data_IF_752525246452
#
_entry.id   IF_752525246452
#
_cell.length_a   1.000
_cell.length_b   1.000
_cell.length_c   1.000
_cell.angle_alpha   90.00
_cell.angle_beta   90.00
_cell.angle_gamma   90.00
#
_symmetry.space_group_name_H-M   'P 1'
#
loop_
_entity.id
_entity.type
_entity.pdbx_description
1 polymer ?
#
# COMPACT_ATOMS: atom_id res chain seq x y z
N UNK A 1 36.59 -2.62 30.49
CA UNK A 1 36.13 -1.28 29.98
C UNK A 1 34.98 -2.17 29.18
N UNK A 2 33.45 -2.13 30.14
CA UNK A 2 32.34 -2.32 28.54
C UNK A 2 31.74 -1.54 28.78
N UNK A 3 31.62 -0.54 27.59
CA UNK A 3 30.81 0.56 27.36
C UNK A 3 29.45 0.15 27.35
N UNK A 4 28.69 0.60 27.91
CA UNK A 4 26.68 0.89 28.04
C UNK A 4 26.65 1.80 27.02
N UNK A 5 26.24 1.34 26.06
CA UNK A 5 25.21 2.15 24.73
C UNK A 5 24.17 2.32 25.61
N UNK A 6 23.77 2.91 26.28
CA UNK A 6 22.49 3.82 26.75
C UNK A 6 22.09 3.62 25.77
N UNK A 7 20.50 3.09 25.79
CA UNK A 7 19.62 2.90 24.71
C UNK A 7 18.50 4.09 25.30
N UNK A 8 18.73 5.65 24.61
CA UNK A 8 17.40 6.18 24.73
C UNK A 8 16.24 5.54 24.40
N UNK A 9 15.30 5.61 24.95
CA UNK A 9 13.84 5.31 24.78
C UNK A 9 13.19 6.62 24.38
N UNK A 10 13.33 7.54 23.26
CA UNK A 10 12.62 8.23 22.58
C UNK A 10 11.23 7.73 22.44
N UNK A 11 9.87 7.69 23.54
CA UNK A 11 8.25 7.51 23.02
C UNK A 11 8.37 8.84 21.95
N UNK A 12 8.24 8.75 21.03
CA UNK A 12 7.01 10.28 20.77
C UNK A 12 5.81 9.87 21.25
N UNK A 13 5.26 10.82 21.78
CA UNK A 13 3.85 11.13 22.88
C UNK A 13 3.15 10.85 22.07
N UNK A 14 2.80 9.63 20.93
CA UNK A 14 1.09 9.18 20.20
C UNK A 14 0.18 9.71 21.36
N UNK A 15 -0.73 10.06 21.04
CA UNK A 15 -1.63 10.27 21.89
C UNK A 15 -2.81 9.18 21.45
N UNK A 16 -3.72 8.78 21.91
CA UNK A 16 -4.60 7.70 21.82
C UNK A 16 -6.16 8.79 22.03
N UNK A 17 -6.98 8.84 21.21
CA UNK A 17 -8.55 10.14 21.25
C UNK A 17 -8.58 9.21 22.43
N UNK A 18 -9.40 9.70 23.21
CA UNK A 18 -10.54 9.24 24.51
C UNK A 18 -11.72 10.19 24.49
N UNK A 19 -12.31 9.39 24.47
CA UNK A 19 -12.99 7.97 24.65
C UNK A 19 -12.30 6.74 23.35
N UNK A 20 -12.04 5.77 23.62
CA UNK A 20 -11.69 5.07 22.21
C UNK A 20 -12.38 4.73 21.26
N UNK A 21 -12.79 5.51 20.80
CA UNK A 21 -14.09 6.00 19.65
C UNK A 21 -13.22 5.67 18.24
N UNK A 22 -13.85 4.76 17.64
CA UNK A 22 -12.86 4.92 16.37
C UNK A 22 -13.24 5.79 15.45
N UNK A 23 -12.27 6.44 14.57
CA UNK A 23 -13.09 7.43 13.78
C UNK A 23 -13.44 7.24 12.53
N UNK A 24 -13.72 5.95 11.94
CA UNK A 24 -14.03 5.55 10.92
C UNK A 24 -14.41 3.99 11.04
N UNK A 25 -15.73 3.41 10.81
CA UNK A 25 -16.65 2.51 10.99
C UNK A 25 -16.84 1.66 10.03
N UNK A 26 -16.75 0.31 9.41
CA UNK A 26 -17.02 0.00 7.57
C UNK A 26 -18.66 -0.29 7.62
N UNK A 27 -19.22 0.20 9.22
CA UNK A 27 -20.72 -0.14 8.88
C UNK A 27 -21.10 1.31 8.09
N UNK A 28 -20.75 1.93 8.20
CA UNK A 28 -21.03 3.54 6.88
C UNK A 28 -20.76 3.33 5.26
N UNK A 29 -20.07 2.11 5.24
CA UNK A 29 -19.39 1.95 3.35
C UNK A 29 -21.20 1.00 2.86
N UNK A 30 -21.47 2.04 2.39
CA UNK A 30 -22.99 1.48 1.28
C UNK A 30 -22.64 0.24 0.75
N UNK A 31 -21.66 -0.08 0.03
CA UNK A 31 -21.35 -1.10 -0.86
C UNK A 31 -20.04 -2.37 0.05
N UNK A 32 -19.73 -3.62 -1.34
CA UNK A 32 -18.89 -4.63 -0.78
C UNK A 32 -19.45 -5.24 0.45
N UNK A 33 -20.19 -5.04 1.28
CA UNK A 33 -20.67 -6.01 2.17
C UNK A 33 -20.32 -6.09 3.50
N UNK A 34 -19.64 -4.43 3.69
CA UNK A 34 -19.36 -3.28 4.86
C UNK A 34 -18.03 -3.76 5.38
N UNK A 35 -17.30 -4.49 4.94
CA UNK A 35 -16.12 -4.86 5.37
C UNK A 35 -14.94 -4.03 4.00
N UNK A 36 -14.12 -3.54 4.68
CA UNK A 36 -12.53 -3.44 3.97
C UNK A 36 -11.67 -2.75 5.21
N UNK A 37 -10.50 -2.96 3.81
CA UNK A 37 -8.83 -2.66 4.53
C UNK A 37 -8.20 -1.41 3.79
N UNK A 38 -8.04 -0.28 4.78
CA UNK A 38 -7.60 1.00 4.59
C UNK A 38 -6.11 1.07 4.37
N UNK A 39 -5.96 0.91 2.90
CA UNK A 39 -4.53 0.62 2.44
C UNK A 39 -4.09 2.07 2.05
N UNK A 40 -4.54 3.04 1.78
CA UNK A 40 -3.58 4.16 1.49
C UNK A 40 -4.45 5.93 2.49
N UNK A 41 -4.01 6.86 2.89
CA UNK A 41 -4.50 8.10 3.39
C UNK A 41 -3.38 9.28 2.55
N UNK A 42 -3.86 10.05 2.33
CA UNK A 42 -3.28 11.71 1.93
C UNK A 42 -3.98 12.23 2.46
N UNK A 43 -2.85 13.62 2.32
CA UNK A 43 -3.77 14.80 3.04
C UNK A 43 -3.37 16.06 1.79
N UNK A 44 -4.47 16.56 1.03
CA UNK A 44 -4.30 17.26 -0.25
C UNK A 44 -3.80 18.78 0.67
N UNK A 45 -3.57 19.49 -0.64
CA UNK A 45 -3.18 20.93 -0.59
C UNK A 45 -4.13 21.56 0.01
N UNK A 46 -5.22 21.86 -0.36
CA UNK A 46 -6.31 22.27 1.28
C UNK A 46 -6.51 21.49 1.91
N UNK A 47 -5.89 20.89 2.81
CA UNK A 47 -6.20 20.36 4.01
C UNK A 47 -7.02 18.88 3.83
N UNK A 48 -7.66 18.65 3.21
CA UNK A 48 -8.82 17.80 3.33
C UNK A 48 -8.05 16.48 3.47
N UNK A 49 -8.14 15.50 3.94
CA UNK A 49 -7.98 13.96 4.44
C UNK A 49 -9.02 13.41 3.49
N UNK A 50 -8.38 12.31 2.34
CA UNK A 50 -8.78 10.92 2.04
C UNK A 50 -8.16 10.09 2.01
N UNK A 51 -9.03 9.10 1.91
CA UNK A 51 -8.75 7.44 2.62
C UNK A 51 -9.12 6.78 1.62
N UNK A 52 -8.25 5.82 1.65
CA UNK A 52 -8.77 4.36 0.09
C UNK A 52 -8.68 3.39 0.48
N UNK A 53 -9.58 2.41 0.63
CA UNK A 53 -10.04 1.24 0.95
C UNK A 53 -10.28 0.26 0.24
N UNK A 54 -10.10 -0.84 0.10
CA UNK A 54 -10.63 -1.86 -0.26
C UNK A 54 -11.86 -2.97 0.42
N UNK A 55 -12.63 -3.29 -0.87
CA UNK A 55 -13.73 -4.05 0.11
C UNK A 55 -13.45 -5.59 0.27
N UNK A 56 -13.40 -6.13 1.11
CA UNK A 56 -12.89 -7.59 1.11
C UNK A 56 -14.55 -8.27 1.21
N UNK A 57 -13.77 -9.06 -0.34
CA UNK A 57 -14.60 -10.10 -0.94
C UNK A 57 -15.89 -9.50 -1.89
N UNK A 58 -15.50 -7.75 -2.19
CA UNK A 58 -16.71 -7.27 -3.09
C UNK A 58 -14.97 -6.89 -4.25
N UNK A 59 -14.08 -6.60 -4.10
CA UNK A 59 -12.65 -6.25 -4.79
C UNK A 59 -12.97 -4.77 -5.31
N UNK A 60 -13.60 -4.60 -4.62
CA UNK A 60 -13.85 -2.60 -5.26
C UNK A 60 -12.75 -1.76 -4.42
N UNK A 61 -12.53 -0.93 -4.90
CA UNK A 61 -11.94 0.27 -4.34
C UNK A 61 -12.70 1.67 -3.92
N UNK A 62 -12.91 2.09 -2.59
CA UNK A 62 -13.82 2.89 -2.26
C UNK A 62 -13.00 4.08 -1.48
N UNK A 63 -13.49 5.24 -1.35
CA UNK A 63 -13.15 6.20 -1.02
C UNK A 63 -13.73 6.99 0.21
N UNK A 64 -13.54 7.89 1.32
CA UNK A 64 -13.90 8.43 1.88
C UNK A 64 -12.95 9.57 2.53
N UNK A 65 -13.54 10.94 2.50
CA UNK A 65 -12.74 12.18 3.30
C UNK A 65 -13.43 12.92 4.10
N UNK A 66 -12.23 13.75 5.03
CA UNK A 66 -12.58 14.51 6.17
C UNK A 66 -11.86 15.83 5.52
N UNK A 67 -12.51 16.64 6.91
CA UNK A 67 -11.50 18.09 6.95
C UNK A 67 -10.26 17.54 8.06
N UNK A 68 -10.74 16.81 9.28
CA UNK A 68 -10.03 16.48 10.23
C UNK A 68 -9.41 14.79 10.38
N UNK A 69 -8.28 14.40 10.57
CA UNK A 69 -7.87 12.48 10.25
C UNK A 69 -9.07 12.52 12.11
N UNK A 70 -9.81 13.24 12.91
CA UNK A 70 -10.41 12.81 13.41
C UNK A 70 -11.98 12.58 13.26
N UNK A 71 -11.88 12.77 11.93
CA UNK A 71 -13.83 12.92 11.30
C UNK A 71 -14.59 14.21 11.97
N UNK A 72 -15.96 13.77 11.43
CA UNK A 72 -16.16 12.73 10.67
C UNK A 72 -16.01 12.63 9.42
N UNK A 73 -15.63 11.38 8.79
CA UNK A 73 -15.73 10.70 7.35
C UNK A 73 -16.91 10.49 6.89
N UNK A 74 -16.43 11.41 5.44
CA UNK A 74 -17.79 11.01 4.79
C UNK A 74 -17.35 9.69 3.47
N UNK A 75 -17.89 8.52 3.81
CA UNK A 75 -17.69 7.58 2.47
C UNK A 75 -18.57 8.31 1.00
N UNK A 76 -18.14 7.96 -0.06
CA UNK A 76 -18.84 8.11 -0.81
C UNK A 76 -20.00 7.44 -1.24
N UNK A 77 -20.77 6.73 -2.15
CA UNK A 77 -22.06 6.60 -2.20
C UNK A 77 -21.57 5.28 -2.91
N UNK A 78 -20.56 5.12 -4.06
CA UNK A 78 -20.24 4.34 -4.91
C UNK A 78 -18.66 4.12 -4.82
N UNK A 79 -18.34 2.61 -5.31
CA UNK A 79 -16.51 2.72 -5.33
C UNK A 79 -16.07 3.64 -6.32
N UNK A 80 -15.05 4.15 -5.75
CA UNK A 80 -14.13 4.81 -7.26
C UNK A 80 -13.10 4.11 -7.84
N UNK A 81 -13.16 2.59 -7.95
CA UNK A 81 -12.80 1.95 -8.83
C UNK A 81 -13.37 0.68 -8.67
N UNK A 82 -13.64 -0.10 -9.74
CA UNK A 82 -14.58 -1.38 -9.49
C UNK A 82 -13.82 -2.22 -10.84
N UNK A 83 -13.31 -3.53 -10.79
CA UNK A 83 -12.74 -4.56 -11.67
C UNK A 83 -13.65 -4.27 -12.85
N UNK A 84 -13.00 -3.98 -14.54
CA UNK A 84 -13.51 -4.13 -15.25
C UNK A 84 -14.30 -4.98 -15.73
N UNK A 85 -15.56 -5.39 -16.63
CA UNK A 85 -16.32 -5.89 -17.09
C UNK A 85 -15.95 -7.23 -17.40
N UNK A 86 -14.99 -6.91 -18.73
CA UNK A 86 -13.89 -7.88 -19.21
C UNK A 86 -12.65 -7.32 -18.90
N UNK A 87 -11.70 -8.16 -19.35
CA UNK A 87 -10.05 -7.82 -19.16
C UNK A 87 -9.13 -8.09 -17.90
N UNK A 88 -7.94 -8.09 -17.93
CA UNK A 88 -7.38 -8.58 -17.05
C UNK A 88 -7.55 -8.66 -15.38
N UNK A 89 -7.79 -7.32 -14.75
CA UNK A 89 -8.13 -6.94 -13.84
C UNK A 89 -9.78 -7.55 -13.52
N UNK A 90 -10.66 -8.47 -14.01
CA UNK A 90 -12.11 -8.69 -14.01
C UNK A 90 -11.70 -9.34 -13.03
N UNK A 91 -11.53 -10.08 -12.21
CA UNK A 91 -11.48 -10.42 -10.98
C UNK A 91 -11.85 -10.00 -9.61
N UNK A 92 -11.00 -8.48 -9.34
CA UNK A 92 -11.15 -8.08 -7.95
C UNK A 92 -9.71 -7.34 -8.09
N UNK A 93 -10.34 -5.84 -7.29
CA UNK A 93 -8.90 -5.01 -7.11
C UNK A 93 -8.66 -5.15 -5.51
N UNK A 94 -7.63 -4.73 -5.04
CA UNK A 94 -7.37 -4.31 -4.07
C UNK A 94 -5.80 -3.59 -3.60
N UNK A 95 -5.62 -3.40 -2.30
CA UNK A 95 -4.23 -2.59 -1.88
C UNK A 95 -3.72 -1.55 -2.02
N UNK A 96 -4.63 -0.48 -2.45
CA UNK A 96 -4.67 0.97 -3.24
C UNK A 96 -3.27 1.40 -2.92
N UNK A 97 -2.39 1.76 -3.24
CA UNK A 97 -1.64 2.70 -2.96
C UNK A 97 -1.86 4.13 -3.84
N UNK A 98 -1.58 5.88 -3.12
CA UNK A 98 -2.43 6.73 -3.63
C UNK A 98 -0.87 7.62 -3.60
N UNK A 99 -0.71 8.30 -4.18
CA UNK A 99 0.91 9.11 -4.82
C UNK A 99 -0.08 10.17 -5.32
N UNK A 100 0.28 11.55 -4.85
CA UNK A 100 -0.14 12.76 -5.22
C UNK A 100 1.04 13.58 -5.77
N UNK A 101 0.87 13.12 -7.12
CA UNK A 101 2.08 13.78 -8.26
C UNK A 101 1.61 15.42 -8.70
N UNK A 102 1.64 16.29 -8.30
CA UNK A 102 1.35 17.95 -8.94
C UNK A 102 0.02 17.57 -8.49
N UNK A 103 -0.53 18.32 -10.04
CA UNK A 103 -2.44 17.96 -10.01
C UNK A 103 -2.67 17.06 -10.16
N UNK A 104 -2.11 15.72 -10.07
CA UNK A 104 -2.65 14.28 -10.65
C UNK A 104 -2.14 13.54 -9.45
N UNK A 105 -3.47 12.44 -9.34
CA UNK A 105 -3.04 11.45 -8.16
C UNK A 105 -3.08 10.26 -9.14
N UNK A 106 -2.14 9.04 -8.66
CA UNK A 106 -1.76 8.02 -9.09
C UNK A 106 -2.23 6.80 -8.09
N UNK A 107 -2.73 6.59 -8.59
CA UNK A 107 -3.41 4.83 -7.59
C UNK A 107 -2.45 3.59 -8.34
N UNK A 108 -1.97 2.45 -7.70
CA UNK A 108 -1.27 1.79 -8.00
C UNK A 108 -2.17 0.40 -7.13
N UNK A 109 -2.42 -0.40 -7.31
CA UNK A 109 -3.61 -0.87 -7.37
C UNK A 109 -3.32 -2.96 -7.66
N UNK A 110 -3.28 -3.84 -6.58
CA UNK A 110 -3.21 -5.40 -7.45
C UNK A 110 -4.28 -5.46 -7.54
N UNK A 111 -4.82 -6.53 -8.66
CA UNK A 111 -5.39 -6.68 -9.23
C UNK A 111 -5.63 -8.50 -9.26
N UNK A 112 -6.32 -9.27 -9.45
CA UNK A 112 -6.91 -10.89 -9.51
C UNK A 112 -7.06 -10.91 -10.97
N UNK A 113 -6.19 -11.92 -11.48
CA UNK A 113 -6.45 -12.39 -13.11
C UNK A 113 -6.64 -13.27 -12.52
N UNK A 114 -7.05 -13.87 -14.41
CA UNK A 114 -6.97 -15.53 -14.79
C UNK A 114 -6.03 -16.29 -14.30
N UNK A 115 -4.73 -15.72 -14.39
CA UNK A 115 -3.98 -16.26 -14.29
C UNK A 115 -2.81 -15.97 -13.11
N UNK A 116 -3.52 -14.99 -12.11
CA UNK A 116 -2.74 -15.14 -10.91
C UNK A 116 -2.95 -13.69 -10.18
N UNK A 117 -2.26 -12.63 -10.10
CA UNK A 117 -1.97 -11.31 -9.89
C UNK A 117 -1.11 -10.75 -10.44
N UNK A 118 -1.78 -9.38 -10.89
CA UNK A 118 -0.69 -8.66 -11.18
C UNK A 118 -0.99 -7.02 -10.71
N UNK A 119 -0.32 -5.78 -10.85
CA UNK A 119 -0.52 -4.65 -10.77
C UNK A 119 -0.59 -3.36 -11.50
N UNK A 120 -1.98 -2.69 -11.26
CA UNK A 120 -2.43 -1.89 -12.29
C UNK A 120 -1.90 -0.36 -11.64
N UNK A 121 -2.43 0.45 -12.82
CA UNK A 121 -2.26 2.03 -12.53
C UNK A 121 -3.68 2.72 -13.05
N UNK A 122 -3.96 3.96 -12.17
CA UNK A 122 -5.24 4.00 -12.72
C UNK A 122 -4.28 6.25 -12.38
N UNK A 123 -5.02 6.84 -12.86
CA UNK A 123 -4.76 8.51 -12.82
C UNK A 123 -5.99 8.84 -12.83
N UNK A 124 -6.26 9.62 -11.74
CA UNK A 124 -7.20 10.79 -11.30
C UNK A 124 -6.62 12.49 -11.35
N UNK A 125 -7.61 13.43 -11.43
CA UNK A 125 -7.52 15.11 -11.27
C UNK A 125 -8.43 15.32 -9.92
N UNK A 126 -9.50 14.74 -9.50
CA UNK A 126 -10.17 14.80 -8.49
C UNK A 126 -10.37 13.52 -7.48
N UNK A 127 -9.65 12.47 -7.04
CA UNK A 127 -9.48 11.50 -6.29
C UNK A 127 -11.11 10.63 -6.61
N UNK A 128 -11.89 10.94 -7.36
CA UNK A 128 -13.53 10.11 -7.68
C UNK A 128 -13.30 9.47 -9.14
N UNK A 129 -13.30 9.93 -9.99
CA UNK A 129 -13.08 9.43 -11.53
C UNK A 129 -11.78 9.15 -11.60
N UNK A 130 -11.49 7.92 -12.21
CA UNK A 130 -10.16 7.52 -12.54
C UNK A 130 -10.15 6.73 -13.71
N UNK A 131 -9.52 7.45 -14.16
CA UNK A 131 -8.88 6.59 -15.53
C UNK A 131 -7.87 5.19 -15.76
N UNK A 132 -7.92 4.42 -16.09
CA UNK A 132 -7.33 2.97 -15.45
C UNK A 132 -6.47 3.26 -16.67
N UNK A 133 -5.21 2.30 -16.83
CA UNK A 133 -4.55 2.09 -17.40
C UNK A 133 -4.87 0.85 -18.28
N UNK A 134 -4.73 0.34 -19.85
CA UNK A 134 -5.23 -0.74 -20.40
C UNK A 134 -4.79 -1.95 -20.11
N UNK A 135 -3.05 -2.22 -19.47
CA UNK A 135 -2.75 -3.23 -19.10
C UNK A 135 -1.94 -2.61 -18.02
N UNK A 136 -1.49 -3.99 -17.17
CA UNK A 136 -0.63 -4.10 -15.78
C UNK A 136 0.45 -2.70 -16.02
N UNK A 137 1.19 -2.43 -15.03
CA UNK A 137 2.07 -1.94 -14.98
C UNK A 137 3.17 -2.74 -14.14
N UNK A 138 3.01 -3.65 -13.56
CA UNK A 138 3.78 -5.14 -13.24
C UNK A 138 3.19 -6.61 -13.18
N UNK A 139 3.78 -7.07 -14.04
CA UNK A 139 3.63 -8.64 -14.05
C UNK A 139 4.58 -9.54 -13.08
N UNK A 140 4.02 -10.67 -12.54
CA UNK A 140 5.14 -11.87 -11.87
C UNK A 140 5.65 -12.24 -13.73
N UNK A 141 6.97 -12.52 -13.47
CA UNK A 141 8.06 -12.93 -15.06
C UNK A 141 9.34 -13.26 -14.35
N UNK A 142 9.53 -13.73 -13.10
CA UNK A 142 10.66 -14.30 -12.59
C UNK A 142 10.48 -15.34 -11.87
N UNK A 143 11.20 -16.17 -11.48
CA UNK A 143 10.54 -17.45 -11.19
C UNK A 143 9.99 -17.91 -9.31
N UNK A 144 10.65 -16.77 -8.53
CA UNK A 144 10.22 -16.73 -7.02
C UNK A 144 9.17 -16.15 -6.92
N UNK A 145 8.33 -14.77 -8.09
CA UNK A 145 6.76 -14.40 -7.84
C UNK A 145 6.20 -15.68 -8.05
N UNK A 146 6.83 -16.36 -8.81
CA UNK A 146 5.59 -17.48 -9.65
C UNK A 146 4.27 -17.17 -10.16
N UNK A 147 3.39 -16.55 -10.23
CA UNK A 147 2.23 -16.13 -10.88
C UNK A 147 1.90 -14.48 -10.12
N UNK A 148 1.90 -14.08 -9.39
CA UNK A 148 1.61 -13.15 -8.03
C UNK A 148 2.50 -12.08 -8.16
N UNK A 149 1.92 -10.71 -8.29
CA UNK A 149 2.51 -9.52 -7.54
C UNK A 149 1.19 -8.43 -7.32
N UNK A 150 1.23 -8.14 -6.15
CA UNK A 150 0.10 -7.67 -5.64
C UNK A 150 0.78 -6.85 -4.15
N UNK A 151 -0.73 -5.92 -3.78
CA UNK A 151 0.44 -5.24 -2.56
C UNK A 151 1.15 -3.60 -2.79
N UNK A 152 0.98 -3.36 -3.83
CA UNK A 152 2.02 -2.21 -3.97
C UNK A 152 1.90 -1.17 -3.06
N UNK A 153 3.54 -0.67 -2.66
CA UNK A 153 3.69 0.75 -1.67
C UNK A 153 4.48 1.11 -2.97
N UNK A 154 4.04 2.58 -2.92
CA UNK A 154 4.66 3.54 -4.25
C UNK A 154 5.29 4.43 -3.02
N UNK A 155 6.27 5.30 -3.26
CA UNK A 155 6.67 6.28 -3.21
C UNK A 155 7.28 7.36 -4.03
N UNK A 156 7.95 8.09 -3.98
CA UNK A 156 8.55 9.36 -5.28
C UNK A 156 9.43 9.45 -4.31
N UNK A 157 10.95 9.41 -4.60
CA UNK A 157 12.16 10.08 -4.44
C UNK A 157 12.77 10.99 -5.60
N UNK A 158 13.64 12.17 -5.12
CA UNK A 158 14.44 12.57 -6.18
C UNK A 158 15.06 12.04 -7.48
N UNK A 159 15.25 10.80 -7.18
CA UNK A 159 15.87 9.46 -8.43
C UNK A 159 14.99 8.74 -8.99
N UNK A 160 13.25 9.02 -8.37
CA UNK A 160 12.30 8.70 -9.59
C UNK A 160 11.24 7.84 -8.65
N UNK A 161 10.67 7.07 -9.03
CA UNK A 161 9.18 6.47 -8.16
C UNK A 161 10.37 4.74 -7.62
N UNK A 162 9.60 4.01 -6.36
CA UNK A 162 10.00 3.25 -5.89
C UNK A 162 8.81 2.44 -5.52
N UNK A 163 8.42 0.96 -5.74
CA UNK A 163 7.58 0.30 -5.85
C UNK A 163 7.75 -0.76 -4.59
N UNK A 164 7.27 -1.12 -3.55
CA UNK A 164 7.58 -2.35 -3.01
C UNK A 164 6.51 -2.94 -2.84
N UNK A 165 6.45 -4.57 -3.41
CA UNK A 165 5.30 -5.47 -4.14
C UNK A 165 5.79 -6.70 -3.25
N UNK A 166 3.99 -7.43 -3.09
CA UNK A 166 4.27 -8.40 -2.42
C UNK A 166 4.26 -9.68 -3.21
N UNK A 167 5.33 -10.87 -3.80
CA UNK A 167 4.79 -11.59 -4.68
C UNK A 167 4.95 -13.37 -3.70
N UNK A 168 4.88 -14.45 -4.61
CA UNK A 168 5.20 -15.64 -4.47
C UNK A 168 3.84 -16.08 -3.63
N UNK A 169 3.56 -17.71 -4.11
CA UNK A 169 2.16 -18.03 -3.34
C UNK A 169 2.56 -19.03 -2.41
N UNK A 170 3.66 -19.43 -1.79
CA UNK A 170 4.01 -20.46 -0.68
C UNK A 170 4.43 -19.47 0.22
N UNK A 171 5.35 -18.66 -0.50
CA UNK A 171 6.36 -17.93 0.66
C UNK A 171 6.15 -16.64 0.02
N UNK A 172 5.29 -15.78 0.68
CA UNK A 172 5.05 -13.96 0.48
C UNK A 172 6.62 -13.77 0.76
N UNK A 173 7.12 -13.03 -0.07
CA UNK A 173 7.95 -12.38 -0.27
C UNK A 173 7.98 -10.75 -0.31
N UNK A 174 8.79 -10.06 -0.97
CA UNK A 174 8.80 -8.42 -1.31
C UNK A 174 10.20 -8.41 -2.28
N UNK A 175 9.51 -7.63 -3.31
CA UNK A 175 10.21 -6.91 -4.43
C UNK A 175 10.24 -5.85 -4.11
N UNK A 176 11.25 -5.47 -4.63
CA UNK A 176 11.02 -3.50 -5.39
C UNK A 176 11.13 -3.69 -6.94
N UNK A 177 10.65 -2.59 -7.24
CA UNK A 177 10.90 -1.87 -8.20
C UNK A 177 10.59 -0.42 -8.50
N UNK A 178 11.73 -0.26 -9.72
CA UNK A 178 12.12 1.38 -10.22
C UNK A 178 11.65 1.58 -11.47
N UNK A 179 10.97 2.99 -11.55
CA UNK A 179 10.71 4.06 -12.64
C UNK A 179 10.88 5.09 -12.81
N UNK A 180 11.04 5.68 -13.84
CA UNK A 180 11.38 7.33 -13.94
C UNK A 180 10.01 7.68 -14.08
N UNK A 181 9.41 6.94 -14.94
CA UNK A 181 7.37 7.78 -14.78
C UNK A 181 6.61 7.20 -14.44
N UNK A 182 7.06 6.57 -13.21
CA UNK A 182 5.87 5.62 -12.25
C UNK A 182 5.22 4.92 -13.26
N UNK A 183 4.99 4.41 -14.59
CA UNK A 183 4.40 3.55 -15.82
C UNK A 183 5.08 2.28 -15.97
N UNK A 184 6.09 2.40 -16.01
CA UNK A 184 7.64 1.18 -16.77
C UNK A 184 8.13 0.96 -15.80
N UNK A 185 7.90 -0.26 -15.02
CA UNK A 185 9.07 -0.67 -13.89
C UNK A 185 10.14 -1.86 -13.82
N UNK A 186 11.51 -1.28 -13.35
CA UNK A 186 12.37 -1.85 -12.83
C UNK A 186 12.59 -3.06 -12.47
N UNK A 187 12.23 -4.32 -12.41
CA UNK A 187 12.67 -4.69 -10.70
C UNK A 187 13.97 -5.05 -10.52
N UNK A 188 14.56 -4.12 -9.63
CA UNK A 188 15.87 -4.40 -8.36
C UNK A 188 16.77 -5.70 -8.78
N UNK A 189 17.42 -5.95 -9.22
CA UNK A 189 18.05 -7.16 -9.63
C UNK A 189 18.87 -8.28 -8.33
N UNK A 190 18.32 -7.40 -7.20
CA UNK A 190 18.72 -8.54 -5.96
C UNK A 190 17.13 -9.02 -5.20
N UNK A 191 16.28 -8.76 -5.63
CA UNK A 191 15.20 -9.01 -5.09
C UNK A 191 15.06 -10.95 -5.63
N UNK A 192 14.62 -11.29 -4.49
CA UNK A 192 13.38 -10.66 -3.48
C UNK A 192 14.62 -10.19 -2.08
N UNK A 193 13.87 -8.63 -1.90
CA UNK A 193 14.57 -7.89 -0.95
C UNK A 193 13.89 -8.39 0.76
N UNK A 194 12.85 -8.61 0.87
CA UNK A 194 12.75 -9.21 1.96
C UNK A 194 11.96 -10.26 1.94
N UNK A 195 12.29 -11.25 2.69
CA UNK A 195 11.80 -13.15 2.90
C UNK A 195 11.29 -13.05 4.93
N UNK A 196 10.31 -14.08 4.51
CA UNK A 196 9.93 -14.40 5.99
C UNK A 196 11.26 -14.37 7.03
N UNK A 197 12.56 -14.93 6.47
CA UNK A 197 13.98 -15.41 7.20
C UNK A 197 14.60 -14.04 7.73
N UNK A 198 14.04 -12.88 7.36
CA UNK A 198 14.54 -11.74 8.20
C UNK A 198 13.51 -11.68 9.21
N UNK A 199 12.44 -12.09 9.32
CA UNK A 199 11.82 -11.58 10.55
C UNK A 199 10.98 -13.58 10.88
N UNK A 200 11.92 -14.09 11.73
CA UNK A 200 11.56 -15.68 11.89
C UNK A 200 10.48 -15.55 12.87
N UNK A 201 9.68 -14.87 13.13
CA UNK A 201 8.05 -14.84 14.12
C UNK A 201 7.76 -16.52 13.87
N UNK A 202 7.49 -17.45 14.95
CA UNK A 202 6.91 -18.51 14.14
C UNK A 202 5.19 -18.42 14.35
N UNK A 203 4.51 -18.82 12.68
CA UNK A 203 3.49 -18.93 12.27
C UNK A 203 3.10 -17.31 12.43
N UNK A 204 4.08 -16.22 12.06
CA UNK A 204 3.13 -14.64 11.39
C UNK A 204 2.88 -14.67 10.20
N UNK A 205 2.31 -13.43 10.03
CA UNK A 205 1.84 -12.93 9.01
C UNK A 205 2.39 -12.28 8.43
N UNK A 206 2.56 -11.60 7.43
CA UNK A 206 3.30 -10.14 7.07
C UNK A 206 1.81 -9.31 6.49
N UNK A 207 1.79 -7.84 6.73
CA UNK A 207 0.84 -6.92 6.07
C UNK A 207 1.75 -5.66 5.45
N UNK A 208 1.35 -5.42 4.75
CA UNK A 208 2.33 -4.16 3.71
C UNK A 208 1.73 -2.97 4.08
N UNK A 209 1.79 -2.21 5.36
CA UNK A 209 1.97 -0.81 5.52
C UNK A 209 1.84 0.58 4.69
N UNK A 210 3.06 0.98 4.67
CA UNK A 210 3.78 1.52 3.93
C UNK A 210 4.85 1.84 3.78
N UNK A 211 5.38 2.50 2.35
CA UNK A 211 6.56 2.87 1.63
C UNK A 211 6.89 4.07 1.61
N UNK A 212 7.77 4.95 2.50
CA UNK A 212 7.93 6.16 2.93
C UNK A 212 9.00 6.96 2.27
N UNK A 213 9.27 8.01 1.41
CA UNK A 213 10.79 8.40 1.13
C UNK A 213 10.76 9.96 2.28
N UNK A 214 11.46 10.24 2.80
CA UNK A 214 12.18 11.22 3.59
C UNK A 214 13.46 11.68 4.19
N UNK A 215 13.82 12.36 3.80
CA UNK A 215 15.32 13.11 4.15
C UNK A 215 16.39 11.94 3.67
N UNK A 216 16.68 11.76 2.13
CA UNK A 216 17.83 10.42 1.51
C UNK A 216 16.82 9.19 2.00
N UNK A 217 15.93 8.98 3.03
CA UNK A 217 16.01 8.00 3.13
C UNK A 217 14.72 7.15 2.69
N UNK A 218 14.30 5.80 2.82
CA UNK A 218 13.05 5.03 2.20
C UNK A 218 13.09 4.03 3.76
N UNK A 219 12.05 4.15 4.18
CA UNK A 219 10.98 3.73 5.33
C UNK A 219 10.09 2.80 4.86
N UNK A 220 10.27 1.86 4.84
CA UNK A 220 9.42 0.95 4.66
C UNK A 220 8.88 -0.20 6.28
N UNK A 221 7.76 -0.01 6.09
CA UNK A 221 6.81 -0.39 7.68
C UNK A 221 5.88 -1.82 7.01
N UNK A 222 6.29 -2.72 8.36
CA UNK A 222 5.48 -3.80 8.02
C UNK A 222 4.69 -4.18 9.39
N UNK A 223 3.77 -4.83 9.23
CA UNK A 223 2.77 -4.89 10.51
C UNK A 223 3.05 -6.68 10.24
N UNK A 224 3.43 -7.00 11.80
CA UNK A 224 3.98 -8.54 11.46
C UNK A 224 3.22 -9.43 12.67
N UNK A 225 2.93 -10.78 12.73
CA UNK A 225 2.02 -11.17 14.05
C UNK A 225 1.48 -11.94 13.94
N UNK A 226 0.55 -12.56 14.25
CA UNK A 226 -0.28 -13.72 14.48
C UNK A 226 -1.68 -13.07 14.64
N UNK A 227 -3.29 -13.99 14.33
CA UNK A 227 -4.23 -13.64 14.49
C UNK A 227 -4.39 -13.19 16.09
N UNK A 228 -3.35 -13.63 16.90
CA UNK A 228 -3.97 -12.89 18.62
C UNK A 228 -3.26 -11.52 18.40
N UNK A 229 -2.72 -10.77 17.19
CA UNK A 229 -1.98 -9.85 17.24
C UNK A 229 -1.03 -9.18 16.43
N UNK A 230 -0.70 -8.35 16.29
CA UNK A 230 0.34 -7.77 15.22
C UNK A 230 1.53 -6.36 16.25
N UNK A 231 2.73 -6.34 15.79
CA UNK A 231 3.53 -5.50 15.99
C UNK A 231 4.17 -4.81 14.78
N UNK A 232 4.23 -3.45 14.92
CA UNK A 232 4.96 -2.59 13.80
C UNK A 232 6.40 -3.11 13.43
N UNK A 233 7.09 -3.21 12.11
CA UNK A 233 8.31 -3.69 12.19
C UNK A 233 8.69 -2.55 11.19
N UNK A 234 10.26 -1.67 11.00
CA UNK A 234 10.41 -0.99 9.76
C UNK A 234 11.68 -1.51 9.28
N UNK A 235 11.97 -1.61 8.18
CA UNK A 235 13.24 -0.98 7.26
C UNK A 235 13.53 -0.27 6.90
N UNK A 236 14.85 0.15 6.85
CA UNK A 236 15.52 1.84 6.81
C UNK A 236 16.51 1.55 5.45
N UNK A 237 16.08 2.42 4.43
CA UNK A 237 17.79 2.16 3.36
C UNK A 237 17.73 3.97 3.06
N UNK A 238 19.04 4.19 3.49
CA UNK A 238 19.48 5.37 3.06
C UNK A 238 20.81 5.85 1.91
N UNK A 239 20.02 6.37 1.20
CA UNK A 239 20.84 6.18 -0.30
C UNK A 239 20.06 6.24 -1.61
N UNK A 240 20.75 6.11 -2.44
CA UNK A 240 19.78 5.87 -3.83
C UNK A 240 19.54 4.17 -3.95
N UNK A 241 18.82 4.23 -4.50
CA UNK A 241 18.15 3.00 -4.96
C UNK A 241 18.42 2.75 -6.20
N UNK A 242 18.77 3.81 -6.85
CA UNK A 242 19.47 3.30 -8.51
C UNK A 242 21.06 3.75 -8.15
N UNK A 243 21.76 2.93 -9.14
CA UNK A 243 23.01 2.99 -9.20
C UNK A 243 23.42 3.43 -10.88
#
# INVERSE_FOLDING_TARGET
MRTHILAQTYYCDFTITTPYTPVFITDQIPFGGGKADISSIIVTEDGTWMMYFHTVGGGEIGRATSASPLGPWTVDAEPVLKPSPEGWDMLGLGWPSIVQDGSEYRMYYGAQTKEGYAIGFATSTDGIQWAKHDEPVLVADVEWEYNKVDRPRVTRSPDGWVMIYQAGLKVEQRGLALSDDGIHWEKYAANPVFTKDDFPIPNAKTWDTNLLYHEGTFYYFMEIGTLNGTDLYLAAYTGSLRK
#
